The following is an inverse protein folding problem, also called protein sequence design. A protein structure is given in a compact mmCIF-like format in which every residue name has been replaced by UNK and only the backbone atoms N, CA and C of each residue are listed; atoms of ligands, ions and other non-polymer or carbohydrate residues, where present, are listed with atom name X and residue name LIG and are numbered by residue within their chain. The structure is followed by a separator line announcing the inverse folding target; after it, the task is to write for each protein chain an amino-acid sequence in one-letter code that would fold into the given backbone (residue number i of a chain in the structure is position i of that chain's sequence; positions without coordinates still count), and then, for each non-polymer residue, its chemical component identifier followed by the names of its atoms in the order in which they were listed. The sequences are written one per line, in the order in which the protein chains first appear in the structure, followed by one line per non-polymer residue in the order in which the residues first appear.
data_IF_832720159670
#
_entry.id   IF_832720159670
#
_cell.length_a   1.000
_cell.length_b   1.000
_cell.length_c   1.000
_cell.angle_alpha   90.00
_cell.angle_beta   90.00
_cell.angle_gamma   90.00
#
_symmetry.space_group_name_H-M   'P 1'
#
loop_
_entity.id
_entity.type
_entity.pdbx_description
1 polymer ?
#
# COMPACT_ATOMS: atom_id res chain seq x y z
N UNK A 1 -14.58 -9.31 -0.99
CA UNK A 1 -14.79 -8.78 -2.55
C UNK A 1 -15.89 -8.45 -2.72
N UNK A 2 -16.73 -9.31 -3.74
CA UNK A 2 -17.81 -9.29 -4.40
C UNK A 2 -19.15 -9.51 -3.53
N UNK A 3 -18.99 -9.49 -2.13
CA UNK A 3 -19.43 -9.88 -0.90
C UNK A 3 -19.65 -8.58 -0.57
N UNK A 4 -18.77 -8.04 -0.37
CA UNK A 4 -18.89 -5.83 0.00
C UNK A 4 -19.54 -5.61 -0.64
N UNK A 5 -19.09 -5.62 -2.30
CA UNK A 5 -19.94 -4.69 -3.38
C UNK A 5 -21.42 -4.75 -3.30
N UNK A 6 -21.89 -6.47 -3.07
CA UNK A 6 -22.97 -6.65 -3.04
C UNK A 6 -24.02 -6.49 -1.95
N UNK A 7 -23.55 -6.10 -0.51
CA UNK A 7 -23.70 -5.57 0.58
C UNK A 7 -24.01 -4.14 0.62
N UNK A 8 -22.77 -3.45 0.09
CA UNK A 8 -23.28 -2.22 -0.25
C UNK A 8 -24.38 -1.73 -1.03
N UNK A 9 -24.27 -2.43 -2.42
CA UNK A 9 -25.31 -2.07 -3.61
C UNK A 9 -26.85 -2.65 -2.93
N UNK A 10 -26.65 -4.10 -2.26
CA UNK A 10 -28.23 -4.55 -1.49
C UNK A 10 -28.73 -2.85 -0.43
N UNK A 11 -27.74 -2.58 -0.07
CA UNK A 11 -28.23 -1.53 1.24
C UNK A 11 -28.58 0.08 0.73
N UNK A 12 -27.61 0.49 -0.35
CA UNK A 12 -27.55 2.00 -0.98
C UNK A 12 -28.58 2.21 -1.80
N UNK A 13 -29.08 1.12 -2.83
CA UNK A 13 -28.91 0.87 -4.23
C UNK A 13 -28.47 1.35 -5.18
N UNK A 14 -27.44 2.26 -4.91
CA UNK A 14 -26.54 3.88 -5.69
C UNK A 14 -25.32 3.47 -5.09
N UNK A 15 -24.28 3.72 -5.72
CA UNK A 15 -23.25 3.79 -4.86
C UNK A 15 -22.69 5.59 -5.40
N UNK A 16 -23.40 6.03 -5.05
CA UNK A 16 -23.40 8.09 -5.22
C UNK A 16 -22.54 8.07 -4.05
N UNK A 17 -21.32 8.68 -4.44
CA UNK A 17 -20.73 9.62 -3.62
C UNK A 17 -20.75 11.06 -3.94
N UNK A 18 -22.01 11.28 -4.48
CA UNK A 18 -22.43 12.69 -4.71
C UNK A 18 -23.79 13.13 -4.07
N UNK A 19 -24.43 11.91 -3.45
CA UNK A 19 -25.23 11.73 -2.50
C UNK A 19 -24.60 11.49 -0.96
N UNK A 20 -23.71 12.00 -0.91
CA UNK A 20 -22.72 11.54 0.98
C UNK A 20 -23.82 11.04 2.21
N UNK A 21 -25.32 11.69 1.80
CA UNK A 21 -26.40 11.31 2.63
C UNK A 21 -27.13 9.75 2.81
N UNK A 22 -26.74 8.91 2.07
CA UNK A 22 -27.13 8.02 1.67
C UNK A 22 -26.42 6.62 1.67
N UNK A 23 -24.69 7.42 2.01
CA UNK A 23 -23.41 6.46 2.32
C UNK A 23 -23.31 6.44 3.51
N UNK A 24 -23.16 5.27 4.66
CA UNK A 24 -22.95 5.38 5.59
C UNK A 24 -21.56 4.99 5.73
N UNK A 25 -20.84 5.32 7.11
CA UNK A 25 -19.21 5.09 7.55
C UNK A 25 -18.79 4.09 7.16
N UNK A 26 -19.27 2.77 7.33
CA UNK A 26 -19.03 1.74 7.26
C UNK A 26 -19.35 1.10 4.99
N UNK A 27 -20.21 2.33 4.40
CA UNK A 27 -19.98 1.80 3.44
C UNK A 27 -18.68 2.83 2.69
N UNK A 28 -18.68 3.51 2.99
CA UNK A 28 -17.37 4.49 2.64
C UNK A 28 -16.05 3.87 3.09
N UNK A 29 -15.89 3.10 4.16
CA UNK A 29 -14.90 2.09 4.92
C UNK A 29 -14.24 0.79 3.89
N UNK A 30 -15.77 0.70 3.43
CA UNK A 30 -15.42 -0.73 2.76
C UNK A 30 -15.12 -0.02 0.86
N UNK A 31 -15.34 0.73 1.04
CA UNK A 31 -15.21 1.36 -0.68
C UNK A 31 -14.22 1.96 -1.38
N UNK A 32 -13.78 3.00 -0.25
CA UNK A 32 -12.64 3.68 -0.31
C UNK A 32 -11.24 3.18 0.30
N UNK A 33 -11.99 2.70 1.97
CA UNK A 33 -10.86 2.36 2.84
C UNK A 33 -10.72 3.28 3.59
N UNK A 34 -11.31 4.52 3.88
CA UNK A 34 -11.38 5.70 4.35
C UNK A 34 -12.97 5.58 5.39
N UNK A 35 -12.76 6.65 6.73
CA UNK A 35 -13.83 6.67 7.02
C UNK A 35 -14.23 8.18 6.06
N UNK A 36 -15.79 8.22 6.80
CA UNK A 36 -16.31 9.51 5.91
C UNK A 36 -15.53 10.44 6.64
N UNK A 37 -15.24 10.89 7.83
CA UNK A 37 -14.69 12.25 7.85
C UNK A 37 -13.40 12.21 7.54
N UNK A 38 -12.63 10.84 7.16
CA UNK A 38 -10.99 11.06 6.73
C UNK A 38 -11.68 11.40 5.16
N UNK A 39 -12.46 10.91 4.21
CA UNK A 39 -12.48 11.03 3.06
C UNK A 39 -12.73 12.44 2.56
N UNK A 40 -13.44 12.82 3.42
CA UNK A 40 -13.83 14.65 3.04
C UNK A 40 -12.84 15.49 3.46
N UNK A 41 -12.07 15.21 4.60
CA UNK A 41 -10.22 15.63 4.63
C UNK A 41 -9.83 15.73 3.52
N UNK A 42 -9.63 14.36 3.23
CA UNK A 42 -8.86 14.36 2.02
C UNK A 42 -9.34 14.87 0.88
N UNK A 43 -10.47 15.12 0.60
CA UNK A 43 -11.01 15.84 -0.67
C UNK A 43 -11.28 17.49 -0.25
N UNK A 44 -10.74 17.78 0.94
CA UNK A 44 -10.48 19.61 0.85
C UNK A 44 -8.84 19.89 0.75
N UNK A 45 -8.24 18.86 0.75
CA UNK A 45 -7.02 19.09 0.55
C UNK A 45 -6.33 18.74 -0.83
N UNK A 46 -7.10 18.71 -1.73
CA UNK A 46 -6.97 18.36 -3.26
C UNK A 46 -7.88 19.61 -3.65
N UNK A 47 -7.41 20.69 -3.73
CA UNK A 47 -7.62 22.50 -4.55
C UNK A 47 -7.19 21.94 -6.16
N UNK A 48 -6.53 21.46 -6.44
CA UNK A 48 -6.12 20.77 -7.81
C UNK A 48 -7.60 20.01 -8.58
N UNK A 49 -7.87 19.24 -7.73
CA UNK A 49 -8.60 18.78 -8.43
C UNK A 49 -10.09 18.59 -8.69
N UNK A 50 -9.98 19.41 -10.05
CA UNK A 50 -11.66 20.15 -10.42
C UNK A 50 -12.74 19.16 -10.67
N UNK A 51 -13.95 19.85 -10.27
CA UNK A 51 -15.30 19.03 -10.69
C UNK A 51 -15.02 19.22 -12.32
N UNK A 52 -16.01 18.04 -13.03
CA UNK A 52 -16.06 18.33 -14.42
C UNK A 52 -17.88 18.43 -14.65
N UNK A 53 -18.03 18.51 -16.19
CA UNK A 53 -19.77 18.54 -16.43
C UNK A 53 -19.99 16.65 -16.16
N UNK A 54 -18.94 15.66 -15.91
CA UNK A 54 -19.10 14.32 -16.29
C UNK A 54 -19.46 13.63 -14.64
N UNK A 55 -18.55 14.69 -14.09
CA UNK A 55 -18.54 13.90 -12.62
C UNK A 55 -17.86 15.17 -11.50
N UNK A 56 -18.58 14.92 -10.21
CA UNK A 56 -18.02 15.72 -9.20
C UNK A 56 -16.54 15.48 -8.91
N UNK A 57 -15.06 16.40 -8.12
CA UNK A 57 -14.30 15.68 -7.71
C UNK A 57 -14.24 14.72 -6.79
N UNK A 58 -15.09 14.76 -6.12
CA UNK A 58 -15.91 13.61 -5.02
C UNK A 58 -15.96 12.03 -5.30
N UNK A 59 -16.59 12.10 -6.86
CA UNK A 59 -16.49 10.67 -7.29
C UNK A 59 -15.47 10.78 -7.98
N UNK A 60 -14.68 11.68 -8.19
CA UNK A 60 -12.90 11.00 -8.71
C UNK A 60 -12.23 10.82 -7.47
N UNK A 61 -12.24 11.04 -6.81
CA UNK A 61 -11.43 10.40 -5.66
C UNK A 61 -12.31 9.21 -5.28
N UNK A 62 -13.18 8.83 -5.08
CA UNK A 62 -13.90 7.58 -5.11
C UNK A 62 -13.71 6.49 -6.01
N UNK A 63 -13.67 6.75 -7.14
CA UNK A 63 -13.22 5.87 -8.52
C UNK A 63 -11.62 5.86 -7.73
N UNK A 64 -10.54 6.82 -7.43
CA UNK A 64 -9.52 6.04 -7.60
C UNK A 64 -9.28 5.04 -6.30
N UNK A 65 -9.77 5.63 -5.52
CA UNK A 65 -9.74 4.84 -3.64
C UNK A 65 -10.20 3.62 -3.94
N UNK A 66 -11.56 3.36 -4.23
CA UNK A 66 -12.06 1.93 -4.96
C UNK A 66 -11.04 1.28 -5.72
N UNK A 67 -10.80 1.93 -7.04
CA UNK A 67 -9.70 1.01 -7.76
C UNK A 67 -8.50 0.43 -6.62
N UNK A 68 -8.14 1.33 -5.71
CA UNK A 68 -6.48 0.78 -5.14
C UNK A 68 -7.08 0.13 -4.20
N UNK A 69 -8.02 -0.02 -3.63
CA UNK A 69 -8.36 -0.58 -2.33
C UNK A 69 -9.02 -2.21 -2.82
N UNK A 70 -9.58 -2.17 -3.92
CA UNK A 70 -10.77 -3.23 -4.52
C UNK A 70 -9.82 -3.73 -5.36
N UNK A 71 -9.07 -3.18 -6.32
CA UNK A 71 -8.33 -3.84 -7.61
C UNK A 71 -9.22 -3.76 -8.60
N UNK A 72 -10.40 -3.51 -8.90
CA UNK A 72 -11.64 -3.20 -9.71
C UNK A 72 -11.10 -3.22 -11.36
N UNK A 73 -11.31 -4.19 -12.14
CA UNK A 73 -11.31 -3.50 -13.81
C UNK A 73 -12.16 -2.07 -14.01
N UNK A 74 -11.20 -1.28 -14.93
CA UNK A 74 -12.19 -0.18 -15.47
C UNK A 74 -13.57 -0.78 -15.75
N UNK A 75 -14.11 -1.68 -16.55
CA UNK A 75 -15.08 -1.86 -16.83
C UNK A 75 -15.95 -2.12 -15.36
N UNK A 76 -15.62 -3.19 -14.51
CA UNK A 76 -16.11 -2.81 -13.25
C UNK A 76 -16.61 -1.62 -12.53
N UNK A 77 -15.54 -0.58 -12.40
CA UNK A 77 -15.50 0.77 -11.62
C UNK A 77 -16.58 1.66 -12.79
N UNK A 78 -16.17 1.40 -13.62
CA UNK A 78 -17.46 1.91 -15.13
C UNK A 78 -18.96 1.71 -14.83
N UNK A 79 -19.24 0.68 -14.22
CA UNK A 79 -20.56 -0.14 -13.89
C UNK A 79 -21.20 0.62 -12.72
N UNK A 80 -20.32 0.44 -11.64
CA UNK A 80 -20.61 0.90 -10.15
C UNK A 80 -20.72 2.57 -10.41
N UNK A 81 -19.40 3.30 -10.92
CA UNK A 81 -20.12 4.46 -10.62
C UNK A 81 -21.07 4.91 -11.77
N UNK A 82 -21.66 4.68 -12.95
CA UNK A 82 -22.37 5.03 -13.96
C UNK A 82 -21.52 5.90 -14.64
N UNK A 83 -19.92 5.67 -14.96
CA UNK A 83 -19.25 6.32 -15.87
C UNK A 83 -18.68 5.45 -17.12
N UNK A 84 -18.61 6.05 -18.04
CA UNK A 84 -18.06 5.20 -19.48
C UNK A 84 -16.88 5.04 -19.16
N UNK A 85 -16.11 3.82 -19.49
CA UNK A 85 -15.07 2.94 -18.94
C UNK A 85 -14.00 3.88 -19.79
N UNK A 86 -13.96 4.21 -20.49
CA UNK A 86 -12.86 4.90 -21.72
C UNK A 86 -12.67 6.50 -20.64
N UNK A 87 -13.25 6.82 -19.71
CA UNK A 87 -13.03 8.22 -18.67
C UNK A 87 -12.54 7.83 -17.48
N UNK A 88 -12.66 6.43 -17.05
CA UNK A 88 -11.67 5.63 -15.66
C UNK A 88 -10.54 6.02 -15.61
N UNK A 89 -9.82 5.57 -16.61
CA UNK A 89 -8.16 5.71 -16.25
C UNK A 89 -7.73 7.17 -16.69
N UNK A 90 -8.47 7.76 -17.49
CA UNK A 90 -8.63 9.56 -16.99
C UNK A 90 -8.66 10.08 -15.90
N UNK A 91 -9.97 10.18 -15.11
CA UNK A 91 -9.90 10.36 -13.85
C UNK A 91 -8.98 9.62 -12.74
N UNK A 92 -8.85 8.62 -12.87
CA UNK A 92 -7.45 7.74 -12.04
C UNK A 92 -5.95 8.64 -12.29
N UNK A 93 -5.83 9.39 -13.48
CA UNK A 93 -4.57 9.29 -13.75
C UNK A 93 -4.83 11.48 -12.82
N UNK A 94 -6.06 12.09 -12.95
CA UNK A 94 -6.49 13.05 -12.81
C UNK A 94 -6.01 13.03 -10.97
N UNK A 95 -7.00 12.53 -10.32
CA UNK A 95 -7.11 11.87 -9.13
C UNK A 95 -5.35 11.99 -8.47
N UNK A 96 -4.58 10.82 -9.16
CA UNK A 96 -3.13 10.67 -9.00
C UNK A 96 -2.31 11.87 -8.85
N UNK A 97 -2.43 12.78 -10.29
CA UNK A 97 -1.51 14.00 -10.45
C UNK A 97 -1.90 15.37 -9.19
N UNK A 98 -3.07 15.10 -8.73
CA UNK A 98 -3.78 15.91 -7.73
C UNK A 98 -3.15 15.75 -6.23
N UNK A 99 -3.18 14.38 -5.89
CA UNK A 99 -2.73 13.94 -4.53
C UNK A 99 -1.40 14.18 -4.48
N UNK A 100 -0.51 13.75 -5.68
CA UNK A 100 1.40 14.24 -6.07
C UNK A 100 1.58 16.13 -5.50
N UNK A 101 0.65 16.41 -6.66
CA UNK A 101 0.88 18.01 -6.09
C UNK A 101 0.55 18.46 -4.66
N UNK A 102 -0.87 18.03 -4.21
CA UNK A 102 -1.47 18.73 -3.23
C UNK A 102 -1.23 18.34 -1.79
N UNK A 103 -1.23 17.15 -1.74
CA UNK A 103 -1.05 16.40 -0.97
C UNK A 103 0.22 15.53 -0.28
N UNK A 104 0.57 14.59 -0.88
CA UNK A 104 1.69 13.94 -1.30
C UNK A 104 3.00 14.91 -0.36
N UNK A 105 3.21 15.92 -0.95
CA UNK A 105 4.17 16.69 -0.19
C UNK A 105 4.28 17.19 1.22
N UNK A 106 2.84 17.26 1.39
CA UNK A 106 2.66 17.41 3.13
C UNK A 106 2.58 16.53 3.44
N UNK A 107 2.14 15.68 3.51
CA UNK A 107 1.50 14.15 4.02
C UNK A 107 1.87 12.83 3.52
N UNK A 108 2.33 12.23 4.69
CA UNK A 108 2.97 10.53 4.56
C UNK A 108 1.55 9.37 4.23
N UNK A 109 0.52 10.09 4.99
CA UNK A 109 -0.51 8.63 4.72
C UNK A 109 -2.21 9.88 5.23
N UNK A 110 -3.01 9.16 5.58
CA UNK A 110 -4.10 9.67 5.37
C UNK A 110 -4.43 10.29 6.83
N UNK A 111 -3.36 9.65 7.42
CA UNK A 111 -3.76 10.02 9.38
C UNK A 111 -3.25 11.20 9.39
N UNK A 112 -2.77 12.20 9.17
CA UNK A 112 -2.67 13.52 9.00
C UNK A 112 -1.05 13.82 9.51
N UNK A 113 0.33 12.90 8.79
CA UNK A 113 1.44 13.30 9.32
C UNK A 113 1.99 13.91 8.50
N UNK A 114 2.66 14.94 8.74
CA UNK A 114 3.70 15.95 8.31
C UNK A 114 4.73 15.39 7.66
N UNK A 115 5.32 15.48 6.85
CA UNK A 115 6.73 15.22 5.88
C UNK A 115 8.01 15.34 7.17
N UNK A 116 7.80 16.87 7.75
CA UNK A 116 8.65 17.72 8.50
C UNK A 116 8.86 16.38 9.78
N UNK A 117 8.29 15.73 10.03
CA UNK A 117 8.35 14.95 11.11
C UNK A 117 9.36 13.53 10.95
N UNK A 118 9.24 13.45 9.39
CA UNK A 118 10.27 12.62 8.78
C UNK A 118 11.15 12.88 7.97
N UNK A 119 11.31 14.18 7.99
CA UNK A 119 12.59 15.06 7.48
C UNK A 119 13.28 15.48 8.73
N UNK A 120 12.49 15.52 9.87
CA UNK A 120 13.62 15.30 11.28
C UNK A 120 14.07 13.75 11.65
N UNK A 121 13.13 13.29 11.27
CA UNK A 121 13.81 11.34 11.75
C UNK A 121 14.62 11.52 11.07
N UNK A 122 15.39 11.92 9.28
CA UNK A 122 16.26 11.71 8.74
C UNK A 122 17.41 12.32 8.63
N UNK A 123 17.58 13.39 9.82
CA UNK A 123 18.63 14.08 10.15
C UNK A 123 19.45 13.48 11.77
N UNK A 124 18.27 11.86 12.15
CA UNK A 124 18.56 12.11 13.83
C UNK A 124 19.77 11.05 13.59
N UNK A 125 20.15 10.66 15.16
CA UNK A 125 20.85 9.33 15.13
C UNK A 125 20.23 8.18 15.36
N UNK A 126 20.38 6.88 14.30
CA UNK A 126 19.93 5.55 13.75
C UNK A 126 21.10 4.49 13.99
N UNK A 127 20.49 3.80 15.27
CA UNK A 127 20.89 2.21 15.67
C UNK A 127 20.76 1.31 15.22
N UNK A 128 21.26 0.23 14.62
CA UNK A 128 20.99 -0.86 14.13
C UNK A 128 20.66 -2.41 15.50
N UNK A 129 19.42 -2.64 15.11
CA UNK A 129 19.09 -3.97 16.33
C UNK A 129 18.60 -4.93 15.32
N UNK A 130 18.53 -6.30 16.24
CA UNK A 130 17.60 -7.31 15.88
C UNK A 130 16.52 -6.69 16.17
N UNK A 131 15.37 -7.08 14.93
CA UNK A 131 13.91 -7.31 14.92
C UNK A 131 13.24 -7.69 16.30
N UNK A 132 13.86 -8.97 17.14
CA UNK A 132 13.46 -9.17 18.47
C UNK A 132 13.62 -8.10 19.46
N UNK A 133 14.42 -7.14 19.25
CA UNK A 133 15.01 -6.59 20.57
C UNK A 133 14.28 -4.72 20.29
N UNK A 134 13.18 -5.20 18.86
CA UNK A 134 12.42 -3.85 18.95
C UNK A 134 10.85 -4.55 18.94
N UNK A 135 10.42 -3.54 20.37
CA UNK A 135 9.39 -3.14 20.52
C UNK A 135 8.24 -2.51 19.88
N UNK A 136 7.57 -3.85 19.17
CA UNK A 136 6.66 -3.07 17.70
C UNK A 136 5.05 -4.03 18.14
N UNK A 137 3.94 -2.93 17.60
CA UNK A 137 3.29 -3.61 17.97
C UNK A 137 2.59 -5.03 17.32
N UNK A 138 2.11 -6.11 17.59
CA UNK A 138 1.37 -7.22 16.89
C UNK A 138 0.08 -6.88 16.17
N UNK A 139 0.45 -7.54 15.13
CA UNK A 139 -1.13 -6.92 13.93
C UNK A 139 -1.70 -8.38 13.52
N UNK A 140 -3.10 -8.54 13.52
CA UNK A 140 -3.65 -9.42 13.05
C UNK A 140 -3.36 -9.75 11.19
N UNK A 141 -3.92 -10.37 10.89
CA UNK A 141 -3.58 -10.48 9.26
C UNK A 141 -4.92 -9.42 8.67
N UNK A 142 -5.74 -8.94 9.50
CA UNK A 142 -6.90 -8.36 8.46
C UNK A 142 -6.36 -6.78 8.95
N UNK A 143 -5.67 -6.25 9.91
CA UNK A 143 -5.01 -5.41 10.25
C UNK A 143 -3.92 -4.65 9.59
N UNK A 144 -3.19 -6.05 8.81
CA UNK A 144 -2.19 -6.07 7.55
C UNK A 144 -2.76 -6.14 5.90
N UNK A 145 -4.00 -6.44 5.83
CA UNK A 145 -4.80 -5.82 4.94
C UNK A 145 -5.48 -4.30 4.17
N UNK A 146 -5.86 -4.43 5.58
CA UNK A 146 -6.61 -2.75 5.70
C UNK A 146 -5.36 -1.93 5.42
N UNK A 147 -3.94 -2.09 6.59
CA UNK A 147 -3.09 -1.33 6.17
C UNK A 147 -2.29 -1.00 4.92
N UNK A 148 -2.44 -2.43 4.15
CA UNK A 148 -2.02 -2.86 2.84
C UNK A 148 -2.69 -2.43 1.36
N UNK A 149 -4.20 -1.92 2.10
CA UNK A 149 -5.19 -1.88 0.68
C UNK A 149 -5.32 -3.31 0.01
N UNK A 150 -5.38 -4.30 0.62
CA UNK A 150 -5.50 -5.66 0.07
C UNK A 150 -4.01 -6.72 -0.28
N UNK A 151 -4.20 -8.15 -0.62
CA UNK A 151 -3.59 -8.64 -0.15
C UNK A 151 -2.00 -8.67 -1.21
N UNK A 152 -2.19 -7.79 -2.43
CA UNK A 152 -1.47 -7.81 -3.55
C UNK A 152 0.38 -7.48 -3.01
N UNK A 153 0.55 -6.15 -2.38
CA UNK A 153 1.49 -5.69 -1.62
C UNK A 153 2.22 -6.91 -0.29
N UNK A 154 1.14 -7.57 0.32
CA UNK A 154 1.65 -8.90 0.88
C UNK A 154 2.29 -9.90 0.61
N UNK A 155 1.79 -10.27 -1.14
CA UNK A 155 2.20 -10.99 -1.76
C UNK A 155 3.57 -11.03 -2.09
N UNK A 156 4.03 -9.49 -2.32
CA UNK A 156 5.11 -9.00 -2.78
C UNK A 156 6.26 -8.89 -1.15
N UNK A 157 5.51 -8.79 -0.33
CA UNK A 157 6.35 -7.91 0.85
C UNK A 157 7.01 -9.80 1.14
N UNK A 158 6.76 -10.79 1.24
CA UNK A 158 7.25 -12.30 1.78
C UNK A 158 8.43 -12.22 0.81
N UNK A 159 8.60 -12.00 -0.41
CA UNK A 159 9.54 -12.28 -1.05
C UNK A 159 10.67 -10.87 -0.95
N UNK A 160 10.60 -9.49 -0.37
CA UNK A 160 11.26 -9.03 -0.01
C UNK A 160 11.77 -9.06 1.19
N UNK A 161 11.14 -9.84 2.23
CA UNK A 161 11.64 -10.19 3.53
C UNK A 161 12.93 -11.56 3.16
N UNK A 162 12.34 -12.25 2.06
CA UNK A 162 13.24 -13.37 2.15
C UNK A 162 14.74 -12.97 1.60
N UNK A 163 14.16 -12.18 0.72
CA UNK A 163 15.79 -11.41 0.02
C UNK A 163 16.40 -10.99 1.22
N UNK A 164 16.18 -10.21 2.08
CA UNK A 164 16.53 -9.56 3.02
C UNK A 164 17.27 -10.31 4.06
N UNK A 165 16.41 -11.66 4.25
CA UNK A 165 17.38 -12.36 5.43
C UNK A 165 18.60 -13.25 4.71
N UNK A 166 18.29 -13.35 3.50
CA UNK A 166 19.15 -14.20 2.43
C UNK A 166 20.43 -13.13 2.62
N UNK A 167 20.44 -12.28 2.71
CA UNK A 167 21.41 -11.00 1.83
C UNK A 167 22.43 -11.03 3.94
N UNK A 168 22.18 -11.09 4.71
CA UNK A 168 21.88 -10.92 6.07
C UNK A 168 22.98 -12.28 6.38
N UNK A 169 22.44 -13.40 6.19
CA UNK A 169 23.21 -14.62 6.02
C UNK A 169 24.70 -14.52 5.97
N UNK A 170 25.11 -13.88 5.19
CA UNK A 170 26.41 -13.92 4.24
C UNK A 170 27.41 -12.73 5.54
N UNK A 171 26.34 -11.88 6.82
CA UNK A 171 26.95 -11.01 7.20
C UNK A 171 27.18 -11.56 8.51
N UNK A 172 26.44 -12.65 9.15
CA UNK A 172 26.45 -12.56 10.16
C UNK A 172 27.51 -14.17 10.35
N UNK A 173 28.09 -13.93 12.20
CA UNK A 173 29.20 -14.46 12.28
C UNK A 173 28.84 -16.34 13.26
N UNK A 174 27.47 -16.50 13.17
CA UNK A 174 26.70 -17.26 13.73
C UNK A 174 26.01 -18.33 12.27
N UNK A 175 25.97 -19.72 12.40
CA UNK A 175 25.58 -20.64 11.18
C UNK A 175 23.68 -20.89 11.25
N UNK A 176 22.89 -19.84 10.79
CA UNK A 176 21.55 -20.02 10.60
C UNK A 176 20.52 -19.16 11.88
N UNK A 177 21.34 -18.22 11.86
CA UNK A 177 20.16 -17.43 12.93
C UNK A 177 19.89 -16.20 11.35
N UNK A 178 18.92 -15.69 11.31
CA UNK A 178 18.43 -15.57 10.32
C UNK A 178 18.11 -13.80 10.75
N UNK A 179 19.06 -13.05 11.30
CA UNK A 179 18.70 -11.82 11.84
C UNK A 179 18.20 -10.62 10.86
N UNK A 180 16.83 -10.11 11.19
CA UNK A 180 16.27 -9.30 10.40
C UNK A 180 16.54 -7.70 11.29
N UNK A 181 17.32 -6.89 10.54
CA UNK A 181 17.96 -5.67 11.10
C UNK A 181 16.90 -4.59 10.55
N UNK A 182 16.57 -3.80 12.00
CA UNK A 182 15.69 -2.60 12.34
C UNK A 182 16.33 -1.30 12.58
N UNK A 183 16.28 -0.24 12.46
CA UNK A 183 16.99 0.78 13.20
C UNK A 183 15.92 1.60 13.39
N UNK A 184 16.38 1.89 15.02
CA UNK A 184 15.67 3.13 15.99
C UNK A 184 16.14 4.27 16.72
N UNK A 185 15.50 5.08 16.41
CA UNK A 185 15.67 6.79 17.02
C UNK A 185 15.33 6.62 18.07
N UNK A 186 16.49 7.11 19.01
CA UNK A 186 16.80 7.28 20.71
C UNK A 186 15.58 8.21 20.63
N UNK A 187 15.40 9.65 19.95
CA UNK A 187 14.74 10.78 19.97
C UNK A 187 13.18 10.71 19.48
N UNK A 188 12.80 9.54 18.70
CA UNK A 188 11.77 9.19 18.23
C UNK A 188 11.63 7.82 18.10
N UNK A 189 11.11 7.05 19.33
CA UNK A 189 11.11 5.52 19.71
C UNK A 189 9.67 4.87 19.05
N UNK A 190 9.17 5.94 19.06
CA UNK A 190 7.72 5.91 18.52
C UNK A 190 7.84 5.42 16.31
N UNK A 191 9.11 5.52 15.93
CA UNK A 191 9.23 5.32 14.73
C UNK A 191 10.29 4.26 14.87
N UNK A 192 10.26 3.51 13.79
CA UNK A 192 11.24 1.68 13.40
C UNK A 192 11.31 2.56 11.68
N UNK A 193 12.74 2.08 11.46
CA UNK A 193 13.18 2.45 10.10
C UNK A 193 13.69 0.86 9.18
N UNK A 194 13.67 0.54 8.03
CA UNK A 194 14.22 -1.02 7.79
C UNK A 194 14.53 -0.36 6.50
N UNK A 195 16.58 -0.53 6.31
CA UNK A 195 16.99 -0.62 4.56
C UNK A 195 16.35 -1.50 3.44
N UNK A 196 15.88 -1.51 2.76
CA UNK A 196 15.72 -2.48 1.77
C UNK A 196 17.00 -2.16 0.29
N UNK A 197 17.82 -2.86 -0.36
CA UNK A 197 17.99 -2.77 -0.83
C UNK A 197 17.51 -2.85 -2.46
N UNK A 198 17.39 -2.08 -3.78
CA UNK A 198 16.47 -1.49 -4.76
C UNK A 198 16.97 -3.30 -5.32
N UNK A 199 15.95 -3.77 -6.37
CA UNK A 199 15.71 -4.82 -7.17
C UNK A 199 16.30 -4.21 -8.56
N UNK A 200 16.23 -2.95 -9.10
CA UNK A 200 16.40 -1.92 -10.28
C UNK A 200 18.01 -2.14 -10.12
N UNK A 201 19.22 -1.84 -9.17
CA UNK A 201 20.10 -1.16 -9.00
C UNK A 201 20.87 -1.65 -7.48
N UNK A 202 21.61 -2.21 -7.45
CA UNK A 202 22.71 -2.36 -6.59
C UNK A 202 22.68 -0.95 -5.69
N UNK A 203 22.84 0.19 -5.99
CA UNK A 203 23.55 1.54 -5.65
C UNK A 203 22.28 2.30 -4.82
N UNK A 204 21.05 1.86 -4.64
CA UNK A 204 20.37 2.39 -4.32
C UNK A 204 19.65 1.40 -3.20
N UNK A 205 19.33 2.39 -1.92
CA UNK A 205 18.61 1.56 -0.88
C UNK A 205 17.95 2.68 -0.36
N UNK A 206 16.00 1.71 -0.43
CA UNK A 206 15.17 2.21 0.25
C UNK A 206 15.14 2.22 1.39
N UNK A 207 14.63 3.13 2.22
CA UNK A 207 14.21 3.25 3.36
C UNK A 207 12.33 3.15 3.57
N UNK A 208 12.23 2.29 4.70
CA UNK A 208 10.82 2.30 5.10
C UNK A 208 10.75 2.94 6.44
N UNK A 209 9.76 3.38 6.44
CA UNK A 209 9.30 4.15 7.74
C UNK A 209 8.34 3.77 8.48
N UNK A 210 7.95 3.29 9.43
CA UNK A 210 7.01 3.01 10.17
C UNK A 210 6.70 3.60 11.37
N UNK A 211 5.52 4.70 12.12
CA UNK A 211 5.38 5.08 12.78
C UNK A 211 4.40 4.12 13.51
N UNK A 212 4.47 3.58 14.87
CA UNK A 212 3.86 3.17 15.62
C UNK A 212 2.97 3.79 17.09
N UNK A 213 2.13 3.27 17.50
CA UNK A 213 1.68 4.01 18.71
C UNK A 213 1.15 2.78 19.51
N UNK A 214 1.49 1.92 20.39
CA UNK A 214 1.18 0.66 21.23
C UNK A 214 0.21 1.06 21.78
N UNK A 215 -0.84 2.29 22.46
CA UNK A 215 -1.88 2.50 23.47
C UNK A 215 -3.05 2.67 22.54
N UNK A 216 -3.11 2.72 21.02
CA UNK A 216 -4.30 3.07 20.14
C UNK A 216 -4.63 1.31 19.58
N UNK A 217 -5.69 0.70 19.14
CA UNK A 217 -6.61 0.11 18.83
C UNK A 217 -6.04 -0.41 17.59
N UNK A 218 -5.86 1.06 16.74
CA UNK A 218 -5.01 0.90 15.60
C UNK A 218 -3.66 1.11 15.72
N UNK A 219 -2.38 0.22 16.30
CA UNK A 219 -1.03 0.84 16.76
C UNK A 219 -0.27 1.10 15.51
N UNK A 220 -0.68 0.98 14.42
CA UNK A 220 0.12 1.92 12.96
C UNK A 220 -0.37 3.14 12.94
N UNK A 221 0.44 4.54 12.99
CA UNK A 221 0.14 5.45 12.99
C UNK A 221 0.48 5.24 11.43
N UNK A 222 1.12 4.88 10.84
CA UNK A 222 1.68 5.76 9.12
C UNK A 222 2.82 4.60 8.59
N UNK A 223 3.35 4.47 7.89
CA UNK A 223 4.32 4.28 6.78
C UNK A 223 4.72 5.00 5.64
N UNK A 224 5.64 5.12 5.27
CA UNK A 224 6.61 5.66 4.61
C UNK A 224 7.70 5.12 4.00
N UNK A 225 8.15 5.46 2.99
CA UNK A 225 8.99 4.84 1.69
C UNK A 225 9.68 5.96 0.76
N UNK A 226 11.07 5.90 1.02
CA UNK A 226 12.12 6.34 0.09
C UNK A 226 11.54 6.15 -1.58
N UNK A 227 10.82 5.01 -1.52
CA UNK A 227 10.91 4.02 -3.31
C UNK A 227 9.82 4.97 -3.89
N UNK A 228 9.61 5.04 -5.04
CA UNK A 228 9.16 5.50 -6.37
C UNK A 228 7.77 5.45 -5.82
N UNK A 229 7.22 4.07 -5.58
CA UNK A 229 5.76 3.75 -5.35
C UNK A 229 5.06 4.58 -3.34
N UNK A 230 6.10 4.54 -2.62
CA UNK A 230 6.34 5.06 -1.11
C UNK A 230 6.02 6.69 -1.61
N UNK A 231 6.69 7.21 -2.26
CA UNK A 231 6.89 8.46 -2.48
C UNK A 231 6.02 9.28 -3.36
N UNK A 232 5.19 8.41 -4.34
CA UNK A 232 4.30 9.02 -5.16
C UNK A 232 2.53 8.50 -4.84
N UNK A 233 2.38 7.83 -3.62
CA UNK A 233 0.93 6.67 -3.50
C UNK A 233 0.51 7.32 -1.91
N UNK A 234 -0.91 7.66 -1.52
CA UNK A 234 -1.14 6.86 -0.64
C UNK A 234 -1.56 6.10 -0.21
N UNK A 235 -0.75 5.20 0.69
CA UNK A 235 -0.91 3.75 0.72
C UNK A 235 0.72 2.89 1.17
N UNK A 236 0.36 1.85 1.45
CA UNK A 236 1.84 1.09 1.56
C UNK A 236 2.29 1.03 0.58
N UNK A 237 3.64 0.86 0.31
CA UNK A 237 4.35 -0.01 -0.88
C UNK A 237 5.02 -1.07 -0.58
N UNK A 238 5.35 -2.01 -1.20
CA UNK A 238 5.99 -3.52 -1.13
C UNK A 238 6.86 -3.78 0.32
N UNK A 239 7.84 -2.41 -0.12
CA UNK A 239 8.69 -2.29 0.96
C UNK A 239 8.04 -2.08 2.72
N UNK A 240 7.03 -1.33 2.89
CA UNK A 240 6.67 -0.72 3.65
C UNK A 240 5.45 -2.46 4.59
N UNK A 241 4.92 -2.67 3.33
CA UNK A 241 4.39 -3.99 3.20
C UNK A 241 5.29 -5.16 3.90
N UNK A 242 6.95 -5.06 3.87
CA UNK A 242 7.52 -6.23 4.19
C UNK A 242 7.51 -6.16 5.24
N UNK A 243 8.03 -4.88 5.73
CA UNK A 243 8.41 -4.23 7.33
C UNK A 243 7.02 -4.43 8.10
N UNK A 244 5.80 -3.87 8.02
CA UNK A 244 4.61 -4.55 8.57
C UNK A 244 4.24 -6.01 8.84
N UNK A 245 4.25 -6.44 7.58
CA UNK A 245 4.34 -8.60 7.84
C UNK A 245 5.45 -8.98 8.39
N UNK A 246 6.48 -8.60 8.33
CA UNK A 246 7.63 -9.17 9.62
C UNK A 246 7.44 -8.67 10.73
N UNK A 247 7.47 -7.66 11.24
CA UNK A 247 7.60 -7.17 12.14
C UNK A 247 6.56 -7.24 13.15
N UNK A 248 5.26 -7.12 12.36
CA UNK A 248 3.76 -6.89 12.78
C UNK A 248 2.87 -8.36 13.13
N UNK A 249 3.25 -9.91 12.21
CA UNK A 249 2.84 -10.98 12.04
C UNK A 249 4.07 -12.07 11.81
N UNK A 250 5.26 -12.38 11.11
CA UNK A 250 5.56 -12.96 10.80
C UNK A 250 6.47 -13.74 12.10
N UNK A 251 7.52 -13.03 12.23
CA UNK A 251 8.36 -13.28 13.35
C UNK A 251 7.56 -13.40 15.05
N UNK A 252 5.93 -13.57 14.90
CA UNK A 252 5.53 -13.81 15.98
C UNK A 252 4.70 -15.25 15.79
N UNK A 253 4.82 -15.73 14.30
CA UNK A 253 4.35 -17.32 14.29
C UNK A 253 5.47 -18.36 14.71
N UNK A 254 5.10 -19.66 15.41
CA UNK A 254 6.54 -20.52 15.64
C UNK A 254 7.08 -21.05 14.97
N UNK A 255 6.37 -20.94 13.41
CA UNK A 255 6.85 -22.06 12.06
C UNK A 255 7.35 -20.95 11.26
N UNK A 256 8.39 -20.76 10.81
CA UNK A 256 8.52 -19.41 9.26
C UNK A 256 8.45 -19.79 8.69
N UNK A 257 6.80 -19.60 7.59
CA UNK A 257 6.49 -19.43 6.64
C UNK A 257 7.06 -19.00 5.50
N UNK A 258 8.48 -19.23 5.35
CA UNK A 258 9.41 -19.28 4.17
C UNK A 258 9.30 -20.15 3.22
N UNK A 259 8.02 -20.41 2.39
CA UNK A 259 7.68 -20.89 1.45
C UNK A 259 9.03 -20.17 0.49
N UNK A 260 9.89 -20.66 0.30
CA UNK A 260 10.83 -20.36 -1.03
C UNK A 260 9.66 -20.51 -2.18
N UNK A 261 9.83 -19.62 -2.82
CA UNK A 261 8.79 -19.65 -4.26
C UNK A 261 9.70 -20.45 -4.97
N UNK A 262 10.01 -21.05 -4.79
CA UNK A 262 10.33 -22.12 -6.55
C UNK A 262 9.77 -23.88 -6.05
N UNK A 263 9.02 -24.44 -7.05
CA UNK A 263 9.00 -25.71 -6.94
C UNK A 263 7.89 -25.98 -5.89
N UNK A 264 6.61 -25.55 -6.50
CA UNK A 264 5.25 -26.70 -6.43
C UNK A 264 3.99 -25.47 -7.17
N UNK A 265 3.82 -25.51 -8.25
CA UNK A 265 2.86 -25.05 -8.81
C UNK A 265 1.21 -25.47 -8.14
N UNK A 266 1.78 -27.14 -8.05
CA UNK A 266 0.31 -27.66 -7.48
C UNK A 266 0.25 -27.28 -6.44
N UNK A 267 0.78 -26.98 -5.43
CA UNK A 267 0.39 -26.79 -4.18
C UNK A 267 -0.08 -25.34 -3.91
N UNK A 268 0.14 -24.39 -5.07
CA UNK A 268 -1.10 -22.86 -4.90
C UNK A 268 -1.94 -23.49 -5.72
N UNK A 269 -2.46 -24.09 -6.11
CA UNK A 269 -3.76 -24.48 -6.67
C UNK A 269 -5.14 -25.46 -5.73
N UNK A 270 -3.67 -26.10 -4.59
CA UNK A 270 -4.77 -26.89 -3.75
C UNK A 270 -5.38 -25.41 -2.64
N UNK A 271 -4.50 -24.63 -1.98
CA UNK A 271 -4.87 -23.45 -1.29
C UNK A 271 -5.94 -22.72 -2.38
N UNK A 272 -5.63 -22.33 -3.40
CA UNK A 272 -6.27 -21.87 -4.63
C UNK A 272 -7.78 -22.45 -4.66
N UNK A 273 -7.81 -23.65 -4.46
CA UNK A 273 -9.26 -24.22 -4.80
C UNK A 273 -10.15 -24.30 -3.35
N UNK A 274 -9.67 -24.08 -2.02
CA UNK A 274 -10.86 -23.80 -1.43
C UNK A 274 -10.76 -22.11 -0.75
N UNK A 275 -10.58 -21.58 -2.01
CA UNK A 275 -11.14 -20.03 -2.24
C UNK A 275 -11.49 -19.96 -4.14
N UNK A 276 -11.88 -20.76 -4.62
CA UNK A 276 -11.94 -21.12 -5.97
C UNK A 276 -13.47 -20.02 -6.27
N UNK A 277 -12.97 -18.65 -6.57
CA UNK A 277 -14.05 -18.05 -7.37
C UNK A 277 -13.52 -16.97 -7.63
N UNK A 278 -12.08 -16.34 -8.01
CA UNK A 278 -11.47 -15.23 -8.56
C UNK A 278 -10.74 -15.24 -9.82
N UNK A 279 -11.41 -15.04 -11.02
CA UNK A 279 -10.98 -14.72 -12.35
C UNK A 279 -9.64 -14.44 -12.31
N UNK A 280 -8.79 -14.91 -13.47
CA UNK A 280 -7.69 -14.87 -13.98
C UNK A 280 -7.38 -13.02 -14.04
N UNK A 281 -6.60 -12.77 -13.53
CA UNK A 281 -5.80 -10.81 -13.65
C UNK A 281 -5.23 -11.14 -14.76
N UNK A 282 -5.80 -9.92 -15.59
CA UNK A 282 -5.11 -9.87 -16.42
C UNK A 282 -4.06 -8.64 -16.35
N UNK A 283 -2.99 -9.09 -17.68
CA UNK A 283 -1.43 -8.15 -17.75
C UNK A 283 -2.07 -6.35 -17.70
N UNK A 284 -3.35 -6.00 -18.04
CA UNK A 284 -4.16 -4.81 -17.78
C UNK A 284 -3.91 -4.33 -16.71
N UNK A 285 -3.78 -4.96 -15.01
CA UNK A 285 -3.88 -4.67 -13.96
C UNK A 285 -2.17 -4.32 -13.49
N UNK A 286 -0.95 -5.04 -14.14
CA UNK A 286 -0.16 -4.28 -14.04
C UNK A 286 -0.14 -2.71 -14.56
N UNK A 287 -0.74 -2.15 -15.08
CA UNK A 287 -0.31 -0.86 -16.19
C UNK A 287 -0.93 0.03 -15.05
N UNK A 288 -1.68 -0.50 -13.73
CA UNK A 288 -1.66 0.61 -12.69
C UNK A 288 -0.68 0.26 -11.20
N UNK A 289 0.08 -0.36 -11.43
CA UNK A 289 1.03 -0.66 -10.46
C UNK A 289 2.21 -0.04 -11.13
N UNK A 290 2.86 0.72 -10.53
CA UNK A 290 3.53 2.07 -10.59
C UNK A 290 5.20 1.44 -10.91
N UNK A 291 5.50 0.11 -11.71
CA UNK A 291 6.80 -0.45 -12.23
C UNK A 291 7.03 -0.34 -13.48
N UNK A 292 5.86 -0.46 -14.41
CA UNK A 292 6.37 -0.22 -15.37
C UNK A 292 6.54 1.33 -16.43
N UNK A 293 8.00 1.41 -16.71
CA UNK A 293 8.25 2.28 -18.05
C UNK A 293 7.77 1.72 -19.51
N UNK A 294 6.83 2.45 -19.86
CA UNK A 294 7.07 1.64 -21.56
C UNK A 294 8.30 1.48 -21.89
N UNK A 295 8.62 1.02 -22.80
CA UNK A 295 10.19 1.26 -23.71
C UNK A 295 10.25 2.09 -24.07
N UNK A 296 10.56 2.65 -24.54
CA UNK A 296 11.07 3.93 -25.38
C UNK A 296 12.35 2.96 -26.10
N UNK A 297 11.18 2.59 -27.26
CA UNK A 297 11.44 2.45 -29.12
C UNK A 297 12.17 3.39 -29.55
N UNK A 298 13.44 3.37 -29.73
CA UNK A 298 14.41 3.83 -30.68
C UNK A 298 13.78 5.20 -31.69
N UNK A 299 14.71 6.07 -30.96
CA UNK A 299 15.40 6.64 -32.26
C UNK A 299 16.82 7.80 -32.06
N UNK A 300 17.93 6.52 -32.54
CA UNK A 300 19.30 7.23 -32.87
C UNK A 300 18.79 7.98 -33.55
N UNK A 301 18.92 9.48 -33.60
CA UNK A 301 19.97 10.39 -34.49
C UNK A 301 21.06 10.97 -34.23
N UNK A 302 22.01 10.12 -34.48
CA UNK A 302 23.70 11.26 -34.71
C UNK A 302 24.01 11.25 -36.09
N UNK A 303 23.86 12.92 -36.47
CA UNK A 303 24.52 13.19 -37.73
C UNK A 303 23.40 13.55 -38.44
#
# INVERSE_FOLDING_TARGET
MMNTIRSTLLRSRVFDFDAPQVLTDYDYQNTSGLSKGDFDCLLNQLPSLNNSPVRSKRVALAVFLSKMRMGLSNRILSTLFQLKEKKIGKIIHQVRAALINDFVPYNIGFNHIERSKYDLAKNSKWKSYDATDCDFPELSEDQLRDLTFGIFQLRQAKSYVAEHLEKEKSSSASPGAKNFFVELCDEQPDIVRVRYQSRFTNAKTRISYIQFDENKKQPIVCCYCTCSAGSRTIGCCSHSAATLWYLGYQRHLLTPSYVQTSEKYFDHVEASQKYSAYSSSSEEDMKYTLGHRPDSDGSDISQ
#
